data_IF_795690054934
#
_entry.id   IF_795690054934
#
_cell.length_a   1.000
_cell.length_b   1.000
_cell.length_c   1.000
_cell.angle_alpha   90.00
_cell.angle_beta   90.00
_cell.angle_gamma   90.00
#
_symmetry.space_group_name_H-M   'P 1'
#
loop_
_entity.id
_entity.type
_entity.pdbx_description
1 polymer ?
#
# COMPACT_ATOMS: atom_id res chain seq x y z
N UNK A 1 7.79 -23.54 0.53
CA UNK A 1 6.33 -22.94 1.42
C UNK A 1 7.09 -21.80 1.12
N UNK A 2 6.69 -20.90 0.12
CA UNK A 2 6.06 -19.59 0.04
C UNK A 2 5.86 -18.69 1.35
N UNK A 3 6.42 -18.30 1.77
CA UNK A 3 6.00 -17.74 3.12
C UNK A 3 5.68 -15.73 2.58
N UNK A 4 4.34 -15.98 2.36
CA UNK A 4 3.42 -15.18 1.52
C UNK A 4 2.87 -14.19 3.24
N UNK A 5 3.74 -12.60 2.93
CA UNK A 5 3.25 -11.78 4.30
C UNK A 5 2.68 -10.90 4.19
N UNK A 6 1.41 -10.61 4.73
CA UNK A 6 0.60 -9.65 4.27
C UNK A 6 0.49 -8.63 5.07
N UNK A 7 0.31 -7.40 4.78
CA UNK A 7 0.52 -6.16 5.55
C UNK A 7 -0.84 -5.21 5.36
N UNK A 8 -1.17 -4.43 6.35
CA UNK A 8 -2.68 -4.13 6.27
C UNK A 8 -2.34 -2.55 5.76
N UNK A 9 -2.84 -2.05 5.06
CA UNK A 9 -2.90 -0.33 4.62
C UNK A 9 -4.03 -0.23 4.58
N UNK A 10 -3.97 1.30 5.12
CA UNK A 10 -4.95 2.26 5.06
C UNK A 10 -5.25 2.47 3.93
N UNK A 11 -6.33 2.84 3.26
CA UNK A 11 -6.76 3.37 1.92
C UNK A 11 -7.52 4.65 2.14
N UNK A 12 -7.19 5.87 1.36
CA UNK A 12 -8.11 6.78 2.09
C UNK A 12 -7.43 8.24 0.88
N UNK A 13 -8.51 8.91 0.24
CA UNK A 13 -8.36 10.12 -0.50
C UNK A 13 -8.63 11.39 -0.33
N UNK A 14 -7.50 12.35 0.09
CA UNK A 14 -7.34 13.50 0.59
C UNK A 14 -7.99 14.15 -0.61
N UNK A 15 -8.50 15.24 0.71
CA UNK A 15 -9.47 16.14 -0.10
C UNK A 15 -8.61 17.74 -0.56
N UNK A 16 -7.26 17.55 -0.15
CA UNK A 16 -6.46 18.99 -0.36
C UNK A 16 -6.33 19.06 -1.74
N UNK A 17 -5.55 17.29 -2.59
CA UNK A 17 -5.25 17.33 -3.74
C UNK A 17 -5.80 16.30 -4.80
N UNK A 18 -6.87 16.02 -4.19
CA UNK A 18 -7.86 14.79 -4.81
C UNK A 18 -7.06 13.44 -5.21
N UNK A 19 -5.94 13.33 -4.52
CA UNK A 19 -5.46 12.02 -4.59
C UNK A 19 -5.53 11.32 -3.55
N UNK A 20 -5.18 10.31 -3.94
CA UNK A 20 -5.35 8.81 -2.99
C UNK A 20 -3.93 8.65 -2.73
N UNK A 21 -4.38 7.95 -1.42
CA UNK A 21 -2.83 7.41 -0.51
C UNK A 21 -3.17 6.31 -0.05
N UNK A 22 -2.50 5.34 -0.51
CA UNK A 22 -2.22 3.84 0.56
C UNK A 22 -0.49 3.71 1.33
N UNK A 23 -1.29 3.80 3.14
CA UNK A 23 -0.38 3.85 3.67
C UNK A 23 -0.04 2.70 4.78
N UNK A 24 0.70 2.06 4.62
CA UNK A 24 1.32 1.57 5.76
C UNK A 24 2.07 1.22 6.87
N UNK A 25 1.37 1.88 7.94
CA UNK A 25 2.12 2.03 8.87
C UNK A 25 2.59 1.29 9.43
N UNK A 26 2.93 0.02 9.31
CA UNK A 26 3.94 -0.69 10.21
C UNK A 26 5.24 -0.90 9.32
N UNK A 27 5.30 -0.17 7.91
CA UNK A 27 6.19 -0.57 7.40
C UNK A 27 7.06 1.19 7.58
N UNK A 28 6.12 1.92 7.67
CA UNK A 28 6.52 3.19 7.55
C UNK A 28 6.38 3.79 5.86
N UNK A 29 5.64 2.77 5.22
CA UNK A 29 5.48 3.46 3.37
C UNK A 29 4.34 3.65 3.24
N UNK A 30 4.35 4.94 2.13
CA UNK A 30 3.34 5.07 1.91
C UNK A 30 3.45 5.22 0.20
N UNK A 31 2.56 5.34 -0.68
CA UNK A 31 1.83 5.53 -2.26
C UNK A 31 0.94 6.00 -2.22
N UNK A 32 1.46 6.82 -3.34
CA UNK A 32 0.74 8.46 -3.91
C UNK A 32 -0.09 7.78 -5.31
N UNK A 33 -1.36 8.07 -5.65
CA UNK A 33 -1.64 8.25 -6.64
C UNK A 33 -3.08 9.15 -6.96
N UNK A 34 -3.07 9.05 -9.15
CA UNK A 34 -4.30 9.87 -8.99
C UNK A 34 -5.54 8.61 -8.84
N UNK A 35 -5.46 7.49 -8.69
CA UNK A 35 -6.22 6.54 -8.71
C UNK A 35 -6.25 5.84 -7.18
N UNK A 36 -7.34 4.87 -6.85
CA UNK A 36 -6.87 4.01 -5.63
C UNK A 36 -5.74 2.80 -6.24
N UNK A 37 -5.58 1.99 -7.46
CA UNK A 37 -4.89 1.31 -7.88
C UNK A 37 -3.91 2.10 -7.90
N UNK A 38 -3.61 3.14 -8.58
CA UNK A 38 -1.74 3.61 -8.54
C UNK A 38 -1.32 3.68 -7.25
N UNK A 39 -1.92 4.23 -6.04
CA UNK A 39 -1.20 4.55 -4.92
C UNK A 39 -1.36 2.94 -4.21
N UNK A 40 -1.98 2.20 -4.44
CA UNK A 40 -1.64 0.70 -4.08
C UNK A 40 -0.69 0.08 -4.80
N UNK A 41 -0.30 0.05 -6.11
CA UNK A 41 0.57 -0.39 -7.48
C UNK A 41 1.93 0.38 -6.87
N UNK A 42 1.75 1.72 -6.31
CA UNK A 42 2.68 2.51 -5.54
C UNK A 42 3.33 1.64 -4.31
N UNK A 43 2.91 1.42 -3.43
CA UNK A 43 2.53 0.76 -2.25
C UNK A 43 3.71 -0.37 -2.38
N UNK A 44 2.67 -1.01 -3.30
CA UNK A 44 3.47 -2.25 -3.31
C UNK A 44 4.81 -2.45 -3.67
N UNK A 45 4.87 -1.41 -4.72
CA UNK A 45 6.22 -1.53 -5.36
C UNK A 45 7.53 -1.26 -4.33
N UNK A 46 7.01 -0.40 -3.91
CA UNK A 46 8.17 0.00 -2.32
C UNK A 46 8.09 -0.96 -1.15
N UNK A 47 6.98 -1.68 -1.22
CA UNK A 47 7.09 -2.95 -0.25
C UNK A 47 7.96 -4.22 -0.92
N UNK A 48 7.70 -4.60 -2.24
CA UNK A 48 8.72 -5.35 -2.79
C UNK A 48 10.41 -5.21 -2.90
N UNK A 49 10.30 -3.81 -3.23
CA UNK A 49 11.74 -3.71 -2.66
C UNK A 49 12.55 -3.47 -1.14
N UNK A 50 12.13 -3.46 -0.26
CA UNK A 50 12.25 -3.52 1.16
C UNK A 50 12.34 -5.03 1.62
N UNK A 51 11.61 -5.61 0.44
CA UNK A 51 11.48 -7.35 0.85
C UNK A 51 12.08 -8.28 0.10
N UNK A 52 13.71 -7.57 -0.53
CA UNK A 52 14.05 -8.94 -1.49
C UNK A 52 14.70 -10.53 -0.31
N UNK A 53 13.77 -11.18 -1.28
CA UNK A 53 13.41 -12.50 -0.25
C UNK A 53 11.92 -13.18 0.18
N UNK A 54 11.20 -12.24 0.18
CA UNK A 54 9.39 -12.60 0.26
C UNK A 54 8.30 -12.32 -0.52
N UNK A 55 7.53 -13.08 -0.79
CA UNK A 55 6.41 -12.57 -1.63
C UNK A 55 5.21 -11.49 -0.89
N UNK A 56 4.97 -10.49 -0.93
CA UNK A 56 4.40 -9.34 -0.36
C UNK A 56 3.10 -9.02 -0.86
N UNK A 57 2.23 -8.98 -0.09
CA UNK A 57 0.56 -8.95 -0.36
C UNK A 57 0.57 -7.79 -0.03
N UNK A 58 -0.93 -7.09 -0.76
CA UNK A 58 -1.29 -5.89 0.14
C UNK A 58 -2.96 -5.90 0.59
N UNK A 59 -3.47 -6.14 1.59
CA UNK A 59 -5.05 -6.48 1.73
C UNK A 59 -5.65 -4.47 2.22
N UNK A 60 -6.61 -4.34 1.13
CA UNK A 60 -6.86 -3.05 1.55
C UNK A 60 -8.22 -3.03 2.54
N UNK A 61 -8.22 -2.02 3.84
CA UNK A 61 -9.68 -2.10 4.41
C UNK A 61 -9.93 -0.44 4.17
N UNK A 62 -11.09 -0.25 3.97
CA UNK A 62 -12.20 0.36 3.51
C UNK A 62 -13.00 1.11 4.89
N UNK A 63 -12.99 2.01 4.97
CA UNK A 63 -13.77 2.71 6.24
C UNK A 63 -15.05 2.47 5.68
N UNK A 64 -16.19 2.44 6.27
CA UNK A 64 -17.71 2.33 6.14
C UNK A 64 -17.80 3.90 6.15
#
# INVERSE_FOLDING_TARGET
MDKTVEYPALIYKTRTNNTFVANCIMLNLIGFGKTEKEAISKLYKSLSEIKKGYSVTIKPLYSI
#
